data_IF_884181558031
#
_entry.id   IF_884181558031
#
_cell.length_a   1.000
_cell.length_b   1.000
_cell.length_c   1.000
_cell.angle_alpha   90.00
_cell.angle_beta   90.00
_cell.angle_gamma   90.00
#
_symmetry.space_group_name_H-M   'P 1'
#
loop_
_entity.id
_entity.type
_entity.pdbx_description
1 polymer ?
#
# COMPACT_ATOMS: atom_id res chain seq x y z
N UNK A 1 3.88 -14.32 17.71
CA UNK A 1 4.73 -14.59 16.90
C UNK A 1 4.00 -14.99 15.38
N UNK A 2 3.47 -14.18 14.04
CA UNK A 2 2.85 -15.09 13.31
C UNK A 2 3.58 -16.39 12.51
N UNK A 3 2.26 -16.92 12.35
CA UNK A 3 3.04 -18.59 11.60
C UNK A 3 3.67 -17.93 9.97
N UNK A 4 4.45 -19.11 9.51
CA UNK A 4 4.52 -18.37 8.26
C UNK A 4 3.69 -18.44 6.57
N UNK A 5 2.69 -19.21 7.21
CA UNK A 5 1.61 -19.43 6.21
C UNK A 5 0.79 -18.20 6.06
N UNK A 6 0.97 -16.93 6.78
CA UNK A 6 0.21 -15.51 7.08
C UNK A 6 1.28 -14.90 6.06
N UNK A 7 2.89 -15.31 5.46
CA UNK A 7 3.54 -14.24 5.17
C UNK A 7 2.93 -13.64 3.66
N UNK A 8 2.22 -13.84 3.34
CA UNK A 8 1.37 -13.01 1.83
C UNK A 8 0.63 -12.37 2.71
N UNK A 9 0.11 -12.24 3.15
CA UNK A 9 -0.59 -10.90 4.16
C UNK A 9 0.09 -10.21 4.73
N UNK A 10 1.05 -10.20 5.21
CA UNK A 10 1.96 -9.45 6.25
C UNK A 10 2.79 -8.83 4.69
N UNK A 11 3.01 -9.63 3.57
CA UNK A 11 3.80 -8.83 2.52
C UNK A 11 2.83 -7.68 1.75
N UNK A 12 1.69 -8.29 1.79
CA UNK A 12 0.82 -7.59 0.96
C UNK A 12 0.42 -6.07 1.56
N UNK A 13 0.34 -6.00 3.19
CA UNK A 13 -0.45 -5.23 4.04
C UNK A 13 1.10 -4.03 4.06
N UNK A 14 2.40 -4.57 3.75
CA UNK A 14 3.20 -3.59 4.15
C UNK A 14 3.30 -2.81 2.76
N UNK A 15 3.07 -3.74 1.43
CA UNK A 15 3.27 -2.83 0.18
C UNK A 15 1.91 -2.22 0.33
N UNK A 16 0.63 -2.29 0.75
CA UNK A 16 -0.32 -1.41 0.77
C UNK A 16 -0.34 -0.01 1.21
N UNK A 17 0.43 -0.11 2.29
CA UNK A 17 0.71 0.96 3.75
C UNK A 17 1.59 1.85 3.27
N UNK A 18 2.99 0.98 2.71
CA UNK A 18 4.07 1.65 2.61
C UNK A 18 4.96 2.01 1.00
N UNK A 19 4.24 1.43 0.36
CA UNK A 19 4.88 1.63 -1.00
C UNK A 19 4.08 2.17 -2.49
N UNK A 20 4.74 2.64 -3.19
CA UNK A 20 4.13 3.39 -4.44
C UNK A 20 4.97 3.65 -5.56
N UNK A 21 4.79 4.27 -6.67
CA UNK A 21 5.55 4.72 -7.52
C UNK A 21 6.89 5.37 -7.15
N UNK A 22 6.78 6.17 -6.15
CA UNK A 22 7.33 7.18 -5.89
C UNK A 22 8.03 6.49 -4.42
N UNK A 23 7.94 5.73 -3.62
CA UNK A 23 8.30 4.97 -2.81
C UNK A 23 8.07 3.27 -2.71
N UNK A 24 9.65 2.88 -3.71
CA UNK A 24 10.10 1.41 -3.76
C UNK A 24 10.51 0.84 -3.03
N UNK A 25 9.90 -0.27 -2.51
CA UNK A 25 10.57 -1.17 -1.17
C UNK A 25 11.31 -1.73 -1.99
N UNK A 26 12.90 -1.80 -1.23
CA UNK A 26 14.18 -2.77 -1.72
C UNK A 26 14.11 -4.39 -1.26
N UNK A 27 14.30 -5.05 -1.34
CA UNK A 27 14.30 -6.51 -1.26
C UNK A 27 14.33 -6.56 0.22
N UNK A 28 15.62 -6.07 0.72
CA UNK A 28 16.15 -5.70 2.25
C UNK A 28 15.54 -4.82 3.17
N UNK A 29 14.26 -4.10 2.52
CA UNK A 29 13.82 -3.12 3.47
C UNK A 29 12.62 -4.11 3.76
N UNK A 30 11.92 -4.80 2.25
CA UNK A 30 10.86 -5.84 2.89
C UNK A 30 10.96 -6.72 3.74
N UNK A 31 12.29 -7.54 3.52
CA UNK A 31 12.48 -8.19 5.19
C UNK A 31 12.71 -7.67 6.31
N UNK A 32 13.09 -6.29 6.59
CA UNK A 32 13.51 -5.71 7.46
C UNK A 32 11.85 -5.83 8.24
N UNK A 33 10.45 -4.72 7.41
CA UNK A 33 9.74 -4.70 7.69
C UNK A 33 8.18 -6.04 8.06
N UNK A 34 8.85 -7.14 7.20
CA UNK A 34 8.54 -8.58 7.51
C UNK A 34 8.72 -8.87 8.93
N UNK A 35 10.17 -8.88 9.36
CA UNK A 35 10.61 -9.36 10.49
C UNK A 35 10.06 -8.32 11.40
N UNK A 36 9.97 -6.77 11.52
CA UNK A 36 9.23 -6.03 12.02
C UNK A 36 8.06 -6.24 12.80
N UNK A 37 7.04 -6.56 11.89
CA UNK A 37 5.94 -6.90 12.29
C UNK A 37 5.23 -7.82 12.32
N UNK A 38 6.25 -9.05 12.21
CA UNK A 38 5.89 -10.69 12.54
C UNK A 38 6.60 -11.68 13.56
N UNK A 39 8.05 -10.57 13.75
CA UNK A 39 8.84 -11.68 14.50
C UNK A 39 9.43 -12.87 13.46
N UNK A 40 9.26 -12.74 11.97
CA UNK A 40 9.78 -13.76 11.29
C UNK A 40 11.04 -13.14 10.08
N UNK A 41 12.33 -14.32 10.79
CA UNK A 41 13.02 -13.57 9.85
C UNK A 41 13.16 -14.73 8.62
N UNK A 42 13.07 -14.29 7.05
CA UNK A 42 12.91 -14.71 6.40
C UNK A 42 14.38 -14.24 4.67
N UNK A 43 14.43 -15.07 3.77
CA UNK A 43 15.64 -15.04 3.07
C UNK A 43 15.24 -14.36 1.79
N UNK A 44 15.70 -14.21 1.34
CA UNK A 44 15.02 -13.45 -0.75
C UNK A 44 14.21 -14.34 -1.44
N UNK A 45 15.09 -15.76 -1.01
CA UNK A 45 13.95 -16.76 -2.07
C UNK A 45 12.64 -16.97 -1.42
N UNK A 46 12.63 -16.45 -0.28
CA UNK A 46 11.32 -16.55 0.40
C UNK A 46 10.18 -15.56 0.32
N UNK A 47 10.63 -14.39 0.24
CA UNK A 47 10.17 -13.42 -0.06
C UNK A 47 9.47 -13.17 -1.86
N UNK A 48 10.38 -13.59 -2.72
CA UNK A 48 10.19 -13.83 -3.83
C UNK A 48 9.17 -14.83 -4.64
N UNK A 49 9.18 -16.25 -3.44
CA UNK A 49 7.92 -16.98 -3.75
C UNK A 49 6.50 -16.70 -2.81
N UNK A 50 6.46 -15.73 -2.11
CA UNK A 50 5.20 -14.87 -1.28
C UNK A 50 4.81 -13.61 -2.28
N UNK A 51 5.96 -12.89 -3.06
CA UNK A 51 5.44 -12.08 -4.20
C UNK A 51 4.63 -13.05 -5.31
N UNK A 52 5.50 -13.71 -5.31
CA UNK A 52 4.67 -14.92 -6.80
C UNK A 52 3.19 -15.39 -5.88
N UNK A 53 3.20 -15.89 -5.04
CA UNK A 53 1.59 -16.22 -4.67
C UNK A 53 0.47 -15.04 -4.71
N UNK A 54 1.40 -13.80 -4.22
CA UNK A 54 0.35 -12.82 -4.60
C UNK A 54 0.37 -12.27 -5.89
N UNK A 55 1.05 -12.19 -6.77
CA UNK A 55 0.81 -11.68 -8.53
C UNK A 55 -0.26 -13.25 -8.81
N UNK A 56 -0.12 -14.29 -8.30
CA UNK A 56 -1.34 -15.75 -8.78
C UNK A 56 -2.43 -15.38 -8.39
N UNK A 57 -2.70 -14.52 -7.01
CA UNK A 57 -4.09 -14.05 -6.16
C UNK A 57 -4.44 -12.77 -7.30
N UNK A 58 -3.77 -12.29 -7.71
CA UNK A 58 -4.11 -11.11 -8.75
C UNK A 58 -3.94 -9.74 -8.37
N UNK A 59 -3.12 -9.32 -7.91
CA UNK A 59 -2.66 -8.62 -7.27
C UNK A 59 -1.02 -8.13 -8.65
N UNK A 60 -0.64 -7.05 -9.02
CA UNK A 60 -0.06 -6.32 -9.86
C UNK A 60 0.98 -5.86 -8.62
N UNK A 61 2.16 -6.29 -8.90
CA UNK A 61 3.41 -5.68 -8.24
C UNK A 61 4.28 -5.87 -8.98
N UNK A 62 4.98 -4.17 -9.16
CA UNK A 62 6.02 -3.87 -9.70
C UNK A 62 7.42 -4.46 -9.41
N UNK A 63 8.10 -5.49 -9.72
CA UNK A 63 9.39 -5.70 -8.83
C UNK A 63 10.63 -5.24 -9.71
N UNK A 64 11.87 -5.81 -8.73
CA UNK A 64 13.33 -5.32 -8.96
C UNK A 64 13.46 -5.26 -10.46
N UNK A 65 13.23 -6.88 -11.01
CA UNK A 65 13.47 -6.95 -12.52
C UNK A 65 12.31 -5.79 -13.64
N UNK A 66 11.58 -5.53 -12.58
CA UNK A 66 10.82 -4.15 -14.07
C UNK A 66 11.89 -2.54 -13.29
N UNK A 67 12.09 -2.91 -12.85
CA UNK A 67 12.28 -1.13 -12.04
C UNK A 67 13.81 -0.93 -11.38
N UNK A 68 14.43 -1.92 -11.48
CA UNK A 68 15.93 -2.02 -10.65
C UNK A 68 15.98 -1.35 -9.97
N UNK A 69 15.24 -1.01 -8.74
CA UNK A 69 14.85 -0.54 -7.62
C UNK A 69 14.08 -1.94 -6.27
N UNK A 70 13.45 -2.07 -6.65
CA UNK A 70 12.44 -3.06 -5.84
C UNK A 70 11.17 -3.07 -5.98
N UNK A 71 9.99 -3.22 -4.79
CA UNK A 71 9.16 -3.33 -5.25
C UNK A 71 7.67 -2.77 -4.71
N UNK A 72 6.89 -2.73 -5.16
CA UNK A 72 5.45 -1.76 -5.00
C UNK A 72 4.33 -2.38 -5.72
N UNK A 73 2.92 -1.92 -5.06
CA UNK A 73 1.94 -2.47 -5.60
C UNK A 73 1.21 -1.30 -6.32
N UNK A 74 1.10 -1.55 -7.82
CA UNK A 74 0.56 -1.02 -8.74
C UNK A 74 -0.83 -0.97 -8.63
N UNK A 75 -1.72 -2.06 -8.31
CA UNK A 75 -3.43 -2.18 -8.70
C UNK A 75 -3.48 -1.53 -7.07
N UNK A 76 -4.53 -0.32 -7.60
CA UNK A 76 -5.34 0.16 -6.38
C UNK A 76 -6.83 0.71 -7.34
N UNK A 77 -7.68 0.82 -6.11
CA UNK A 77 -8.77 0.85 -6.48
C UNK A 77 -9.14 2.49 -7.26
N UNK A 78 -8.34 3.29 -6.84
CA UNK A 78 -7.88 4.96 -7.12
C UNK A 78 -7.07 5.30 -7.48
N UNK A 79 -6.35 5.76 -7.97
CA UNK A 79 -5.14 6.66 -8.28
C UNK A 79 -4.85 7.52 -6.88
N UNK A 80 -3.96 7.86 -7.06
CA UNK A 80 -4.04 9.07 -5.54
C UNK A 80 -4.33 10.21 -6.37
N UNK A 81 -4.14 10.71 -7.39
CA UNK A 81 -4.67 11.80 -7.76
C UNK A 81 -6.29 11.97 -8.02
N UNK A 82 -7.25 11.20 -8.43
CA UNK A 82 -8.22 10.85 -8.50
C UNK A 82 -8.82 10.69 -7.00
N UNK A 83 -7.69 10.12 -5.76
CA UNK A 83 -9.21 10.09 -4.12
C UNK A 83 -8.47 11.56 -4.36
N UNK A 84 -7.37 12.36 -4.59
CA UNK A 84 -7.05 13.98 -3.91
C UNK A 84 -8.17 14.95 -4.14
N UNK A 85 -8.79 14.31 -6.18
CA UNK A 85 -9.93 15.09 -6.38
C UNK A 85 -10.83 14.82 -6.01
N UNK A 86 -11.61 13.52 -5.29
CA UNK A 86 -12.67 13.39 -4.77
C UNK A 86 -12.93 14.04 -3.36
N UNK A 87 -11.97 13.83 -3.01
CA UNK A 87 -11.80 14.35 -1.52
C UNK A 87 -12.04 15.92 -1.31
N UNK A 88 -11.04 16.86 -2.31
CA UNK A 88 -11.42 18.13 -2.77
C UNK A 88 -12.64 18.46 -3.50
N UNK A 89 -13.45 17.80 -3.86
CA UNK A 89 -14.92 18.05 -4.89
C UNK A 89 -15.71 17.52 -3.41
N UNK A 90 -15.48 17.29 -2.27
CA UNK A 90 -16.28 16.31 -1.31
C UNK A 90 -16.04 17.20 -0.39
N UNK A 91 -15.04 18.44 0.01
CA UNK A 91 -14.84 19.39 1.03
C UNK A 91 -15.69 20.40 0.39
N UNK A 92 -15.30 20.77 -0.83
CA UNK A 92 -16.10 22.23 -1.49
C UNK A 92 -17.57 21.99 -1.49
N UNK A 93 -18.48 20.46 -1.45
CA UNK A 93 -19.64 20.39 -1.57
C UNK A 93 -20.28 20.92 -0.53
N UNK A 94 -21.81 21.78 -0.82
CA UNK A 94 -22.51 22.97 0.19
C UNK A 94 -23.71 21.40 0.19
N UNK A 95 -23.53 20.27 -0.27
CA UNK A 95 -24.84 19.24 -0.01
C UNK A 95 -24.47 18.63 0.77
N UNK A 96 -23.47 18.72 1.63
CA UNK A 96 -22.84 17.55 2.62
C UNK A 96 -22.39 18.26 3.85
N UNK A 97 -22.88 17.56 4.86
CA UNK A 97 -22.25 18.27 5.84
C UNK A 97 -20.97 18.02 6.68
N UNK A 98 -20.29 18.89 7.32
CA UNK A 98 -19.07 18.68 7.94
C UNK A 98 -18.92 17.63 8.11
N UNK A 99 -19.41 17.15 8.57
CA UNK A 99 -19.40 15.68 9.79
C UNK A 99 -19.30 14.76 8.63
N UNK A 100 -20.20 14.71 7.95
CA UNK A 100 -20.27 13.51 6.65
C UNK A 100 -19.32 13.64 5.87
N UNK A 101 -18.60 14.95 5.05
CA UNK A 101 -17.58 15.29 4.03
C UNK A 101 -16.03 14.58 4.84
N UNK A 102 -15.84 14.99 6.48
CA UNK A 102 -15.03 14.50 7.30
C UNK A 102 -15.09 13.09 7.25
N UNK A 103 -16.28 12.13 6.98
CA UNK A 103 -16.27 10.84 7.53
C UNK A 103 -15.96 10.61 5.77
N UNK A 104 -16.46 10.58 4.89
CA UNK A 104 -15.99 10.39 3.42
C UNK A 104 -14.35 10.65 2.97
N UNK A 105 -14.25 12.10 3.41
CA UNK A 105 -12.54 12.20 2.91
C UNK A 105 -11.56 11.00 3.64
N UNK A 106 -12.00 10.72 5.45
CA UNK A 106 -11.56 9.97 5.95
C UNK A 106 -11.45 8.67 5.20
N UNK A 107 -12.27 8.07 4.63
CA UNK A 107 -12.83 6.67 4.19
C UNK A 107 -11.69 6.59 2.92
N UNK A 108 -12.11 8.02 2.29
CA UNK A 108 -10.93 7.58 0.85
C UNK A 108 -9.39 8.00 1.11
N UNK A 109 -8.95 8.80 1.78
CA UNK A 109 -7.54 8.30 1.98
C UNK A 109 -7.10 7.31 2.84
N UNK A 110 -7.81 6.45 3.82
CA UNK A 110 -7.28 5.16 3.88
C UNK A 110 -7.32 3.90 2.37
N UNK A 111 -7.52 4.46 1.50
CA UNK A 111 -7.70 3.98 0.32
C UNK A 111 -6.08 3.98 0.09
N UNK A 112 -4.97 5.19 0.22
CA UNK A 112 -3.80 5.37 0.18
C UNK A 112 -2.78 4.99 0.92
N UNK A 113 -1.72 4.84 0.35
CA UNK A 113 -0.83 4.93 1.53
C UNK A 113 -0.47 6.16 2.34
N UNK A 114 0.77 5.73 3.47
CA UNK A 114 0.57 6.95 4.62
C UNK A 114 1.15 8.11 4.02
N UNK A 115 2.29 7.85 2.56
CA UNK A 115 3.11 8.51 1.92
C UNK A 115 1.80 9.70 1.41
N UNK A 116 0.69 9.10 0.57
CA UNK A 116 -0.04 9.59 -0.52
C UNK A 116 -1.06 10.68 0.51
N UNK A 117 -1.39 9.99 1.85
CA UNK A 117 -2.31 10.73 2.59
C UNK A 117 -2.36 12.03 3.15
N UNK A 118 -0.44 12.33 3.10
CA UNK A 118 0.14 12.92 3.81
C UNK A 118 -0.68 14.97 2.89
N UNK A 119 -0.09 14.29 1.32
CA UNK A 119 -0.54 14.86 0.79
C UNK A 119 -2.07 15.72 0.31
N UNK A 120 -2.54 15.12 0.85
CA UNK A 120 -4.27 16.00 1.18
C UNK A 120 -4.48 17.52 2.38
N UNK A 121 -4.58 18.60 1.61
CA UNK A 121 -4.84 19.82 2.24
C UNK A 121 -6.19 20.07 2.63
N UNK A 122 -6.47 20.52 3.39
CA UNK A 122 -7.89 20.96 3.64
C UNK A 122 -8.09 22.77 3.22
#
# INVERSE_FOLDING_TARGET
MAEKKFLPFIVLQILEELSDESHILSTNELINHIEMRSGISIERRTLYSNIEILEQAGYIINKFSDNGKGYYLEKRQFSKGEVLLLCNAIHASHFISNKQSDRLISSLLKTLNKYDQKDYHD
#
